data_IF_583839246766
#
_entry.id   IF_583839246766
#
_cell.length_a   1.000
_cell.length_b   1.000
_cell.length_c   1.000
_cell.angle_alpha   90.00
_cell.angle_beta   90.00
_cell.angle_gamma   90.00
#
_symmetry.space_group_name_H-M   'P 1'
#
loop_
_entity.id
_entity.type
_entity.pdbx_description
1 polymer ?
#
# COMPACT_ATOMS: atom_id res chain seq x y z
N UNK A 1 4.97 40.39 -19.27
CA UNK A 1 5.51 38.94 -18.42
C UNK A 1 4.61 38.52 -17.73
N UNK A 2 3.93 37.33 -18.32
CA UNK A 2 3.14 36.26 -17.07
C UNK A 2 3.79 35.55 -16.42
N UNK A 3 3.92 36.33 -15.01
CA UNK A 3 4.68 34.76 -14.05
C UNK A 3 2.91 33.75 -13.60
N UNK A 4 3.99 32.80 -14.48
CA UNK A 4 3.39 31.65 -14.28
C UNK A 4 3.29 30.92 -12.76
N UNK A 5 1.96 31.58 -12.34
CA UNK A 5 2.14 30.55 -10.89
C UNK A 5 1.92 29.27 -10.95
N UNK A 6 3.07 28.54 -10.91
CA UNK A 6 3.51 27.37 -10.93
C UNK A 6 2.37 26.91 -9.37
N UNK A 7 1.15 26.81 -9.20
CA UNK A 7 0.50 26.44 -7.91
C UNK A 7 0.81 24.88 -7.99
N UNK A 8 2.07 24.71 -6.85
CA UNK A 8 2.14 23.89 -5.73
C UNK A 8 1.45 23.39 -4.86
N UNK A 9 0.45 23.04 -5.34
CA UNK A 9 -0.67 22.24 -4.64
C UNK A 9 0.28 21.42 -3.25
N UNK A 10 -0.09 21.93 -2.23
CA UNK A 10 0.79 21.11 -1.42
C UNK A 10 0.47 19.69 -1.83
N UNK A 11 1.78 18.67 -1.39
CA UNK A 11 1.58 17.47 -1.77
C UNK A 11 0.62 16.46 -0.86
N UNK A 12 -0.44 16.12 -1.92
CA UNK A 12 -1.15 15.40 -1.75
C UNK A 12 -1.25 14.13 -0.75
N UNK A 13 -1.48 14.51 0.25
CA UNK A 13 -0.91 13.48 1.49
C UNK A 13 -2.16 12.26 1.68
N UNK A 14 -2.26 11.72 1.43
CA UNK A 14 -3.20 10.65 1.74
C UNK A 14 -3.12 9.99 2.95
N UNK A 15 -3.64 9.35 4.08
CA UNK A 15 -3.72 8.00 4.50
C UNK A 15 -5.01 7.26 5.02
N UNK A 16 -4.67 5.94 4.34
CA UNK A 16 -5.46 4.78 4.65
C UNK A 16 -5.34 3.94 5.26
N UNK A 17 -6.20 3.49 6.36
CA UNK A 17 -5.93 2.29 7.31
C UNK A 17 -6.52 1.50 7.04
N UNK A 18 -5.97 0.01 6.70
CA UNK A 18 -6.70 -1.22 6.27
C UNK A 18 -6.67 -2.25 8.19
N UNK A 19 -8.13 -2.00 8.70
CA UNK A 19 -8.41 -2.62 9.50
C UNK A 19 -8.96 -4.14 9.29
N UNK A 20 -9.75 -4.45 8.01
CA UNK A 20 -10.18 -5.91 8.20
C UNK A 20 -9.03 -6.70 7.65
N UNK A 21 -9.11 -7.79 8.26
CA UNK A 21 -7.78 -9.08 7.88
C UNK A 21 -8.29 -9.67 6.50
N UNK A 22 -9.64 -9.27 6.18
CA UNK A 22 -9.96 -9.91 4.35
C UNK A 22 -9.28 -9.74 3.61
N UNK A 23 -8.52 -10.66 2.42
CA UNK A 23 -7.51 -10.22 1.50
C UNK A 23 -8.50 -9.34 0.27
N UNK A 24 -9.66 -10.15 -0.32
CA UNK A 24 -10.52 -8.92 -0.58
C UNK A 24 -10.19 -7.14 -0.41
N UNK A 25 -10.63 -6.82 0.42
CA UNK A 25 -10.39 -6.11 1.02
C UNK A 25 -8.85 -5.14 1.48
N UNK A 26 -8.23 -6.12 1.31
CA UNK A 26 -6.76 -5.74 1.37
C UNK A 26 -6.02 -5.29 0.23
N UNK A 27 -6.88 -5.95 -1.21
CA UNK A 27 -6.33 -6.01 -2.46
C UNK A 27 -7.02 -4.94 -2.66
N UNK A 28 -8.24 -4.66 -2.69
CA UNK A 28 -8.91 -3.05 -3.42
C UNK A 28 -8.68 -1.86 -2.63
N UNK A 29 -8.14 -2.02 -1.35
CA UNK A 29 -7.12 -0.60 -0.61
C UNK A 29 -5.96 -0.80 -1.05
N UNK A 30 -5.09 -1.78 -1.68
CA UNK A 30 -4.19 -1.30 -2.74
C UNK A 30 -3.90 -1.12 -4.10
N UNK A 31 -4.96 -1.30 -4.82
CA UNK A 31 -5.41 -0.88 -6.01
C UNK A 31 -5.73 0.71 -5.78
N UNK A 32 -6.84 1.37 -4.88
CA UNK A 32 -6.64 2.33 -4.67
C UNK A 32 -5.52 3.70 -4.19
N UNK A 33 -4.95 2.66 -3.59
CA UNK A 33 -3.05 3.49 -2.80
C UNK A 33 -2.39 3.38 -4.08
N UNK A 34 -1.95 2.66 -4.72
CA UNK A 34 -1.79 2.97 -6.13
C UNK A 34 -1.78 3.44 -7.54
N UNK A 35 -3.01 3.81 -7.41
CA UNK A 35 -3.96 4.87 -8.25
C UNK A 35 -3.55 6.31 -7.36
N UNK A 36 -4.08 6.37 -6.64
CA UNK A 36 -3.50 7.52 -5.47
C UNK A 36 -1.97 8.02 -5.79
N UNK A 37 -0.73 7.28 -5.59
CA UNK A 37 0.47 7.26 -5.81
C UNK A 37 0.93 7.23 -7.60
N UNK A 38 -0.01 6.86 -8.42
CA UNK A 38 0.18 7.57 -9.75
C UNK A 38 -0.16 9.26 -10.10
N UNK A 39 -0.61 9.46 -8.99
CA UNK A 39 -1.43 10.86 -9.23
C UNK A 39 -0.30 11.95 -8.42
N UNK A 40 0.75 11.63 -8.08
CA UNK A 40 1.87 12.41 -7.39
C UNK A 40 1.33 12.70 -5.72
N UNK A 41 0.39 11.69 -4.85
CA UNK A 41 -0.25 12.23 -3.67
C UNK A 41 0.72 11.22 -3.11
N UNK A 42 1.05 11.01 -1.94
CA UNK A 42 2.09 10.76 -1.09
C UNK A 42 1.32 9.79 -0.05
N UNK A 43 1.03 8.67 -0.37
CA UNK A 43 0.13 7.69 0.38
C UNK A 43 1.15 6.73 1.21
N UNK A 44 -0.07 6.58 2.55
CA UNK A 44 0.44 6.08 3.85
C UNK A 44 0.04 5.35 3.92
N UNK A 45 0.04 3.92 3.76
CA UNK A 45 -0.78 2.78 4.42
C UNK A 45 -0.62 2.73 5.80
N UNK A 46 -1.47 2.37 6.36
CA UNK A 46 -1.41 1.84 8.05
C UNK A 46 -2.23 0.05 8.04
N UNK A 47 -1.48 -1.02 8.57
CA UNK A 47 -2.44 -2.05 8.61
C UNK A 47 -2.21 -2.30 10.24
N UNK A 48 -3.53 -2.30 10.79
CA UNK A 48 -4.17 -2.27 12.02
C UNK A 48 -4.87 -3.76 12.21
N UNK A 49 -4.88 -3.73 13.45
CA UNK A 49 -5.88 -4.87 14.39
C UNK A 49 -5.47 -6.45 13.46
N UNK A 50 -6.88 -6.59 12.48
CA UNK A 50 -6.71 -7.76 11.78
C UNK A 50 -5.92 -7.87 10.03
N UNK A 51 -5.52 -6.49 10.25
CA UNK A 51 -5.14 -6.04 8.50
C UNK A 51 -3.22 -6.35 8.57
N UNK A 52 -2.81 -6.72 9.77
CA UNK A 52 -1.30 -6.88 9.98
C UNK A 52 -1.46 -8.39 9.66
N UNK A 53 -2.60 -9.47 9.49
CA UNK A 53 -3.30 -10.62 9.14
C UNK A 53 -2.56 -11.17 7.64
N UNK A 54 -3.02 -9.97 6.86
CA UNK A 54 -2.79 -9.69 5.45
C UNK A 54 -1.56 -9.43 5.36
N UNK A 55 -0.43 -9.23 6.18
CA UNK A 55 1.08 -9.16 5.39
C UNK A 55 1.49 -10.03 5.78
N UNK A 56 1.13 -11.42 6.88
CA UNK A 56 1.79 -12.37 6.94
C UNK A 56 1.89 -13.54 6.24
N UNK A 57 3.13 -13.16 5.38
CA UNK A 57 3.51 -13.80 3.89
C UNK A 57 3.52 -15.42 5.09
N UNK A 58 2.86 -16.52 4.43
CA UNK A 58 2.81 -17.55 4.72
C UNK A 58 4.82 -18.21 4.60
N UNK A 59 5.24 -18.54 5.36
CA UNK A 59 6.55 -18.27 4.65
C UNK A 59 6.69 -20.14 4.99
N UNK A 60 5.82 -21.05 4.41
CA UNK A 60 5.63 -22.43 4.34
C UNK A 60 5.61 -22.90 3.22
N UNK A 61 6.27 -22.27 2.48
CA UNK A 61 6.56 -22.58 1.28
C UNK A 61 8.16 -22.35 0.81
N UNK A 62 9.18 -22.21 1.15
CA UNK A 62 10.45 -21.87 1.48
C UNK A 62 10.99 -22.82 2.40
N UNK A 63 10.55 -23.99 2.40
CA UNK A 63 11.36 -25.11 3.21
C UNK A 63 10.74 -26.79 2.31
N UNK A 64 11.23 -26.52 1.04
CA UNK A 64 10.99 -27.40 0.06
C UNK A 64 12.38 -27.15 -0.89
N UNK A 65 13.30 -26.50 -0.74
CA UNK A 65 14.79 -26.54 -1.89
C UNK A 65 16.29 -26.92 -1.68
N UNK A 66 16.21 -26.96 -0.29
CA UNK A 66 17.99 -27.42 0.15
C UNK A 66 17.64 -28.45 1.16
N UNK A 67 17.62 -29.21 1.13
CA UNK A 67 18.14 -30.59 1.55
C UNK A 67 17.85 -32.00 0.38
N UNK A 68 18.84 -32.43 -0.25
CA UNK A 68 18.68 -33.66 -1.41
C UNK A 68 20.08 -33.51 -1.72
N UNK A 69 21.13 -34.09 -1.29
CA UNK A 69 22.31 -34.81 -1.71
C UNK A 69 23.02 -34.48 -3.55
#
# INVERSE_FOLDING_TARGET
>A
MHKNNESKQPPHKATVMLVSGEPDKAVLVFEIAVGMQAMDTDVKMWFVLYGVNCLKCSSSRLHRGVLGI
#
